data_IF_032073407461
#
_entry.id   IF_032073407461
#
_cell.length_a   1.000
_cell.length_b   1.000
_cell.length_c   1.000
_cell.angle_alpha   90.00
_cell.angle_beta   90.00
_cell.angle_gamma   90.00
#
_symmetry.space_group_name_H-M   'P 1'
#
loop_
_entity.id
_entity.type
_entity.pdbx_description
1 polymer ?
#
# COMPACT_ATOMS: atom_id res chain seq x y z
N UNK A 1 -14.93 -6.14 -4.96
CA UNK A 1 -13.99 -7.57 -4.39
C UNK A 1 -13.81 -7.16 -2.69
N UNK A 2 -13.19 -7.92 -2.09
CA UNK A 2 -12.90 -7.74 -0.94
C UNK A 2 -11.87 -7.01 -0.56
N UNK A 3 -11.14 -5.74 0.03
CA UNK A 3 -10.19 -4.93 0.45
C UNK A 3 -9.23 -6.48 0.82
N UNK A 4 -9.29 -7.24 1.64
CA UNK A 4 -8.24 -7.60 2.04
C UNK A 4 -7.97 -8.99 0.99
N UNK A 5 -8.76 -9.23 0.05
CA UNK A 5 -8.25 -10.22 -1.14
C UNK A 5 -7.21 -9.06 -1.43
N UNK A 6 -7.89 -8.06 -2.20
CA UNK A 6 -6.68 -7.32 -3.10
C UNK A 6 -6.00 -7.04 -2.69
N UNK A 7 -5.44 -6.91 -1.32
CA UNK A 7 -4.57 -6.38 -0.38
C UNK A 7 -3.29 -7.67 -0.36
N UNK A 8 -3.64 -8.96 -0.56
CA UNK A 8 -3.20 -10.15 -0.36
C UNK A 8 -2.85 -10.49 -1.87
N UNK A 9 -3.58 -10.19 -2.95
CA UNK A 9 -3.13 -10.41 -4.22
C UNK A 9 -2.36 -9.46 -4.96
N UNK A 10 -2.41 -8.22 -4.40
CA UNK A 10 -1.16 -7.23 -4.62
C UNK A 10 0.00 -7.66 -4.03
N UNK A 11 0.62 -8.26 -2.73
CA UNK A 11 1.16 -8.62 -2.04
C UNK A 11 2.01 -9.86 -2.89
N UNK A 12 1.40 -10.47 -2.96
CA UNK A 12 1.67 -12.00 -3.94
C UNK A 12 1.91 -11.21 -5.01
N UNK A 13 1.87 -10.36 -5.72
CA UNK A 13 2.12 -9.89 -7.55
C UNK A 13 3.58 -9.40 -6.96
N UNK A 14 4.28 -9.54 -5.36
CA UNK A 14 5.36 -8.86 -5.44
C UNK A 14 5.35 -7.11 -4.76
N UNK A 15 4.19 -6.97 -4.91
CA UNK A 15 4.28 -5.27 -4.27
C UNK A 15 4.66 -5.52 -2.45
N UNK A 16 5.50 -4.42 -2.07
CA UNK A 16 5.43 -4.51 -0.64
C UNK A 16 4.33 -4.28 0.46
N UNK A 17 4.60 -4.22 1.51
CA UNK A 17 3.19 -3.97 2.54
C UNK A 17 2.56 -2.87 2.36
N UNK A 18 3.42 -1.83 2.05
CA UNK A 18 2.53 -0.35 1.87
C UNK A 18 1.76 -0.54 0.57
N UNK A 19 2.32 -0.70 -0.38
CA UNK A 19 1.63 -1.11 -1.77
C UNK A 19 0.46 -1.61 -1.94
N UNK A 20 0.79 -2.83 -1.14
CA UNK A 20 -0.78 -3.94 -1.24
C UNK A 20 -1.73 -3.11 -0.20
N UNK A 21 -1.60 -2.70 1.08
CA UNK A 21 -2.28 -1.71 1.67
C UNK A 21 -3.22 -0.52 0.88
N UNK A 22 -2.11 0.45 0.39
CA UNK A 22 -2.47 1.40 -0.19
C UNK A 22 -3.24 1.18 -1.68
N UNK A 23 -3.07 0.30 -2.45
CA UNK A 23 -3.40 -0.19 -3.57
C UNK A 23 -4.59 -0.55 -3.70
N UNK A 24 -4.64 -1.49 -2.68
CA UNK A 24 -6.43 -1.74 -1.82
C UNK A 24 -7.14 -1.01 -2.20
N UNK A 25 -7.12 0.31 -1.85
CA UNK A 25 -7.89 1.53 -1.67
C UNK A 25 -7.67 2.66 -2.87
N UNK A 26 -6.86 2.56 -2.91
CA UNK A 26 -6.57 3.51 -4.43
C UNK A 26 -7.51 4.10 -5.41
N UNK A 27 -8.66 3.28 -5.64
CA UNK A 27 -10.08 3.83 -6.37
C UNK A 27 -11.13 4.62 -5.50
N UNK A 28 -11.14 3.91 -4.12
CA UNK A 28 -11.50 4.88 -2.64
C UNK A 28 -10.74 6.20 -2.55
N UNK A 29 -9.79 6.43 -2.80
CA UNK A 29 -8.81 7.54 -3.03
C UNK A 29 -8.82 8.46 -3.95
N UNK A 30 -9.60 8.00 -5.10
CA UNK A 30 -9.28 8.92 -6.59
C UNK A 30 -8.66 8.71 -6.98
N UNK A 31 -7.08 8.04 -6.52
CA UNK A 31 -5.59 8.20 -6.98
C UNK A 31 -5.49 6.85 -8.36
N UNK A 32 -5.25 7.45 -9.26
CA UNK A 32 -4.24 6.40 -10.51
C UNK A 32 -3.47 5.22 -9.42
N UNK A 33 -4.18 3.77 -10.10
CA UNK A 33 -3.19 2.79 -9.27
C UNK A 33 -1.75 2.80 -9.39
N UNK A 34 -1.47 3.18 -10.51
CA UNK A 34 0.33 3.11 -11.19
C UNK A 34 0.72 4.22 -9.99
N UNK A 35 0.34 5.47 -9.71
CA UNK A 35 0.32 6.93 -8.96
C UNK A 35 0.77 6.22 -7.75
N UNK A 36 -0.49 5.25 -7.21
CA UNK A 36 -0.70 5.38 -5.61
C UNK A 36 0.41 4.02 -5.21
N UNK A 37 0.58 3.11 -6.21
CA UNK A 37 2.30 2.44 -6.14
C UNK A 37 3.29 2.90 -6.05
N UNK A 38 3.35 4.11 -6.87
CA UNK A 38 4.91 4.84 -6.92
C UNK A 38 4.96 5.17 -5.65
N UNK A 39 3.74 6.13 -4.84
CA UNK A 39 3.89 7.00 -3.69
C UNK A 39 4.15 5.85 -2.40
N UNK A 40 3.20 4.74 -2.54
CA UNK A 40 3.64 3.83 -1.38
C UNK A 40 4.98 3.01 -1.08
N UNK A 41 5.81 2.87 -2.69
CA UNK A 41 7.04 2.48 -2.86
C UNK A 41 8.09 2.62 -1.64
N UNK A 42 8.24 3.44 -1.03
CA UNK A 42 8.98 3.67 -0.19
C UNK A 42 9.05 3.62 0.97
N UNK A 43 8.02 3.22 1.35
CA UNK A 43 7.48 2.40 3.16
C UNK A 43 7.35 1.41 2.98
N UNK A 44 7.59 0.07 2.47
CA UNK A 44 7.81 -1.35 2.33
C UNK A 44 8.61 -1.63 3.48
N UNK A 45 8.63 -2.56 4.31
CA UNK A 45 9.79 -3.13 5.11
C UNK A 45 10.32 -2.05 5.87
N UNK A 46 9.15 -1.45 6.14
CA UNK A 46 9.64 -0.23 7.11
C UNK A 46 9.75 1.13 6.99
N UNK A 47 9.59 2.12 5.94
CA UNK A 47 10.46 2.09 5.92
C UNK A 47 12.01 2.53 4.73
N UNK A 48 11.32 0.97 3.90
CA UNK A 48 12.30 -0.10 3.29
C UNK A 48 13.73 -0.05 3.83
N UNK A 49 13.59 -1.32 4.65
CA UNK A 49 14.71 -2.20 5.30
C UNK A 49 15.46 -1.29 6.67
N UNK A 50 14.77 -0.44 6.81
CA UNK A 50 15.42 -0.07 8.55
C UNK A 50 14.72 -0.52 9.52
N UNK A 51 13.60 -1.57 8.90
CA UNK A 51 12.88 -2.23 10.12
C UNK A 51 12.09 -1.06 11.40
N UNK A 52 11.68 0.17 11.44
CA UNK A 52 11.41 0.52 11.77
C UNK A 52 9.57 0.97 11.70
N UNK A 53 9.11 2.05 11.02
CA UNK A 53 7.51 2.02 11.23
C UNK A 53 6.78 1.59 10.07
N UNK A 54 5.65 0.32 10.53
CA UNK A 54 5.40 -0.41 9.60
C UNK A 54 4.44 0.35 8.19
N UNK A 55 4.98 -0.33 6.96
CA UNK A 55 4.57 0.27 5.95
C UNK A 55 3.14 -0.25 5.67
N UNK A 56 2.69 -1.25 6.03
CA UNK A 56 0.95 -2.01 6.24
C UNK A 56 0.29 -0.89 6.82
N UNK A 57 0.75 -0.48 7.74
CA UNK A 57 0.21 0.68 8.69
C UNK A 57 0.07 1.92 7.77
N UNK A 58 1.41 2.17 7.24
CA UNK A 58 1.50 3.60 6.80
C UNK A 58 1.10 4.14 5.01
N UNK A 59 0.63 2.56 4.92
CA UNK A 59 -0.26 2.52 3.97
C UNK A 59 -2.17 2.63 4.15
N UNK A 60 -2.34 2.28 4.76
CA UNK A 60 -3.71 2.45 5.78
C UNK A 60 -3.75 3.72 5.58
N UNK A 61 -2.81 4.40 6.54
CA UNK A 61 -2.72 6.08 6.70
C UNK A 61 -2.58 6.70 5.13
N UNK A 62 -2.40 6.64 4.29
CA UNK A 62 -2.32 7.39 2.94
C UNK A 62 -3.71 7.09 2.32
N UNK A 63 -4.03 6.00 2.58
CA UNK A 63 -5.71 5.39 2.14
C UNK A 63 -7.07 6.05 2.80
N UNK A 64 -6.54 7.13 4.16
CA UNK A 64 -7.69 7.71 5.04
C UNK A 64 -7.05 9.16 4.98
N UNK A 65 -6.29 9.50 4.44
CA UNK A 65 -5.44 10.90 3.78
C UNK A 65 -5.53 11.14 2.85
N UNK A 66 -5.87 10.71 1.38
CA UNK A 66 -6.35 10.79 0.31
C UNK A 66 -7.46 11.21 0.10
#
# INVERSE_FOLDING_TARGET
MKKTKRAQDLFLQGNNCAMAVFGAFCEEAGIDPEIAMKLASPFGAGMGKTRNVCGAVTGMLMAVGA
#
